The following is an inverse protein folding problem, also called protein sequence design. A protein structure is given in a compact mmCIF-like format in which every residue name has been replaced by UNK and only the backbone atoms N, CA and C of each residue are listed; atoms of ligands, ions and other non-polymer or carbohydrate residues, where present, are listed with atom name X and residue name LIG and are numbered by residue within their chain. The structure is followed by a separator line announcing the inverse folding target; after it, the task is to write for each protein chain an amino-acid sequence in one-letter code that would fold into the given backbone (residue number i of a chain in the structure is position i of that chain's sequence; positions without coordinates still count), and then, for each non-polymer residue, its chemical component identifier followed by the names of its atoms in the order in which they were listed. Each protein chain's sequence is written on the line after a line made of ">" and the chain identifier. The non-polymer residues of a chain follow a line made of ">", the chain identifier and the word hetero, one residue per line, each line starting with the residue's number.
data_IF_065800902358
#
_entry.id   IF_065800902358
#
_cell.length_a   1.000
_cell.length_b   1.000
_cell.length_c   1.000
_cell.angle_alpha   90.00
_cell.angle_beta   90.00
_cell.angle_gamma   90.00
#
_symmetry.space_group_name_H-M   'P 1'
#
loop_
_entity.id
_entity.type
_entity.pdbx_description
1 polymer ?
#
# COMPACT_ATOMS: atom_id res chain seq x y z
N UNK A 1 -5.20 11.19 -6.20
CA UNK A 1 -5.26 9.38 -6.45
C UNK A 1 -5.06 8.76 -4.88
N UNK A 2 -5.87 7.45 -4.61
CA UNK A 2 -5.92 7.24 -3.35
C UNK A 2 -5.07 5.61 -3.16
N UNK A 3 -4.48 5.04 -4.38
CA UNK A 3 -3.77 4.10 -3.84
C UNK A 3 -2.60 3.80 -4.75
N UNK A 4 -1.30 3.89 -4.18
CA UNK A 4 -0.01 3.47 -5.15
C UNK A 4 -0.10 2.25 -5.00
N UNK A 5 0.16 1.77 -6.02
CA UNK A 5 0.84 0.02 -5.94
C UNK A 5 2.21 0.00 -6.74
N UNK A 6 3.26 -0.03 -6.01
CA UNK A 6 4.84 -0.30 -6.21
C UNK A 6 5.34 -1.59 -6.12
N UNK A 7 4.92 -3.05 -7.21
CA UNK A 7 6.21 -3.92 -6.74
C UNK A 7 6.91 -3.89 -6.88
N UNK A 8 8.10 -4.50 -5.70
CA UNK A 8 9.67 -4.58 -5.57
C UNK A 8 10.13 -5.22 -4.74
N UNK A 9 11.33 -6.08 -4.99
CA UNK A 9 12.26 -6.72 -4.25
C UNK A 9 12.47 -6.64 -2.97
N UNK A 10 11.96 -5.44 -2.47
CA UNK A 10 12.17 -4.76 -0.73
C UNK A 10 10.82 -5.63 -0.17
N UNK A 11 11.05 -5.91 1.01
CA UNK A 11 9.93 -6.03 2.17
C UNK A 11 8.78 -5.65 2.01
N UNK A 12 7.64 -6.41 1.59
CA UNK A 12 6.24 -5.71 1.75
C UNK A 12 6.14 -4.97 2.22
N UNK A 13 4.78 -3.85 2.08
CA UNK A 13 4.36 -3.21 3.00
C UNK A 13 2.90 -2.65 2.83
N UNK A 14 2.14 -1.80 3.57
CA UNK A 14 1.10 -1.19 3.81
C UNK A 14 1.03 0.02 4.17
N UNK A 15 1.33 1.28 3.96
CA UNK A 15 1.06 2.14 4.32
C UNK A 15 0.21 3.36 4.00
N UNK A 16 -0.64 4.19 4.62
CA UNK A 16 -1.28 5.49 4.71
C UNK A 16 -0.72 6.41 4.44
N UNK A 17 0.19 7.37 3.72
CA UNK A 17 0.79 8.53 3.81
C UNK A 17 0.43 9.55 3.50
N UNK A 18 0.34 11.33 3.58
CA UNK A 18 0.01 12.46 3.09
C UNK A 18 0.71 12.55 1.90
N UNK A 19 0.11 13.30 1.06
CA UNK A 19 1.00 13.77 -0.73
C UNK A 19 1.13 14.84 -0.41
N UNK A 20 2.10 15.13 -1.07
CA UNK A 20 2.83 16.59 -0.70
C UNK A 20 3.34 17.15 0.58
N UNK A 21 4.40 18.28 0.16
CA UNK A 21 5.05 18.83 1.16
C UNK A 21 4.01 20.19 2.11
N UNK A 22 3.75 19.57 2.84
CA UNK A 22 3.20 20.34 4.20
C UNK A 22 2.49 21.90 3.87
N UNK A 23 0.98 22.12 3.18
CA UNK A 23 0.58 23.23 2.63
C UNK A 23 -0.71 23.48 4.21
N UNK A 24 -0.52 23.78 4.87
CA UNK A 24 -1.32 24.51 6.00
C UNK A 24 -2.60 24.86 5.18
N UNK A 25 -3.75 23.98 6.16
CA UNK A 25 -5.13 24.94 5.64
C UNK A 25 -6.35 23.75 4.81
N UNK A 26 -6.27 22.93 4.98
CA UNK A 26 -6.90 21.81 4.05
C UNK A 26 -6.96 20.36 4.50
N UNK A 27 -7.81 19.52 4.14
CA UNK A 27 -7.85 18.42 4.26
C UNK A 27 -6.88 18.05 3.95
N UNK A 28 -5.69 17.08 4.34
CA UNK A 28 -4.19 16.70 3.69
C UNK A 28 -4.84 15.39 3.07
N UNK A 29 -4.44 15.36 1.71
CA UNK A 29 -4.50 14.22 0.40
C UNK A 29 -3.74 12.75 1.18
N UNK A 30 -4.41 11.94 1.38
CA UNK A 30 -3.32 10.71 1.47
C UNK A 30 -3.56 10.19 0.52
N UNK A 31 -2.52 9.14 0.46
CA UNK A 31 -2.20 7.51 -0.57
C UNK A 31 -2.29 6.72 0.62
N UNK A 32 -3.12 5.39 -0.06
CA UNK A 32 -2.58 4.14 0.46
C UNK A 32 -1.52 3.41 -0.71
N UNK A 33 -0.34 3.29 0.39
CA UNK A 33 0.81 2.57 -0.78
C UNK A 33 1.51 1.54 -0.29
N UNK A 34 1.58 0.80 -1.74
CA UNK A 34 1.07 -0.52 -1.59
C UNK A 34 2.91 -0.94 -2.14
N UNK A 35 3.21 -1.85 -1.41
CA UNK A 35 4.27 -3.02 -2.18
C UNK A 35 3.54 -4.56 -1.69
N UNK A 36 3.52 -5.15 -2.32
CA UNK A 36 2.46 -6.37 -2.55
C UNK A 36 3.94 -6.99 -2.14
N UNK A 37 5.46 -6.96 -2.49
CA UNK A 37 6.22 -8.07 -3.08
C UNK A 37 6.36 -8.71 -4.35
N UNK A 38 6.92 -9.42 -4.15
CA UNK A 38 7.02 -10.89 -5.10
C UNK A 38 5.80 -11.97 -4.64
N UNK A 39 5.08 -12.36 -5.88
CA UNK A 39 4.49 -13.74 -5.45
C UNK A 39 5.25 -15.18 -4.82
N UNK A 40 6.59 -14.94 -5.62
CA UNK A 40 7.45 -15.96 -5.51
C UNK A 40 8.77 -15.53 -5.59
N UNK A 41 9.69 -16.06 -4.71
CA UNK A 41 10.81 -16.14 -4.87
C UNK A 41 11.79 -17.44 -5.03
N UNK A 42 11.69 -17.39 -6.19
CA UNK A 42 12.70 -18.65 -7.02
C UNK A 42 11.72 -19.33 -6.82
N UNK A 43 12.20 -20.87 -5.77
CA UNK A 43 11.14 -22.05 -5.94
C UNK A 43 10.39 -21.86 -4.34
N UNK A 44 10.95 -20.88 -3.59
CA UNK A 44 9.56 -20.48 -2.51
C UNK A 44 8.55 -18.88 -2.90
N UNK A 45 7.60 -20.16 -1.79
CA UNK A 45 6.49 -18.70 -1.86
C UNK A 45 6.72 -17.33 -1.55
N UNK A 46 6.03 -16.82 -1.78
CA UNK A 46 6.26 -15.00 -1.28
C UNK A 46 4.91 -14.66 -0.84
N UNK A 47 4.94 -13.12 -1.98
CA UNK A 47 3.82 -12.56 -0.61
C UNK A 47 2.39 -11.72 -1.36
N UNK A 48 1.23 -11.90 -1.18
CA UNK A 48 0.59 -10.95 -1.92
C UNK A 48 -0.66 -9.96 -0.59
N UNK A 49 -0.71 -8.76 -1.44
CA UNK A 49 -1.98 -8.08 -0.40
C UNK A 49 -3.07 -8.10 -0.76
N UNK A 50 -4.13 -8.62 0.13
CA UNK A 50 -5.59 -8.50 0.27
C UNK A 50 -5.75 -6.86 0.76
N UNK A 51 -6.13 -6.23 -0.49
CA UNK A 51 -6.93 -4.87 0.17
C UNK A 51 -8.38 -4.51 -0.02
N UNK A 52 -8.81 -3.56 0.37
CA UNK A 52 -10.68 -3.89 0.81
C UNK A 52 -10.49 -2.25 0.63
N UNK A 53 -10.91 -1.79 -0.67
CA UNK A 53 -10.65 -0.50 -0.69
C UNK A 53 -12.47 0.25 -0.33
N UNK A 54 -12.38 1.48 0.31
CA UNK A 54 -13.21 2.06 0.76
C UNK A 54 -13.81 3.58 0.62
N UNK A 55 -13.55 3.75 -0.65
CA UNK A 55 -13.71 4.84 -1.09
C UNK A 55 -12.42 6.24 -0.45
N UNK A 56 -11.93 5.71 0.51
CA UNK A 56 -10.49 6.62 0.61
C UNK A 56 -9.44 5.90 1.05
N UNK A 57 -8.20 6.23 1.28
CA UNK A 57 -6.90 5.26 1.91
C UNK A 57 -7.55 5.51 3.43
N UNK A 58 -8.21 6.19 4.05
CA UNK A 58 -8.26 6.19 5.49
C UNK A 58 -8.82 5.27 5.95
N UNK A 59 -10.08 5.11 5.14
CA UNK A 59 -11.34 4.08 5.44
C UNK A 59 -11.29 2.24 4.72
N UNK A 60 -10.22 3.15 4.21
CA UNK A 60 -9.63 1.16 3.31
C UNK A 60 -9.02 0.53 4.70
N UNK A 61 -8.84 -0.97 4.25
CA UNK A 61 -7.98 -1.67 4.78
C UNK A 61 -7.43 -2.31 3.60
N UNK A 62 -5.79 -3.00 3.91
CA UNK A 62 -5.42 -4.00 3.46
C UNK A 62 -4.34 -4.98 4.43
N UNK A 63 -3.86 -5.92 4.08
CA UNK A 63 -3.30 -6.86 5.12
C UNK A 63 -2.24 -7.61 3.87
N UNK A 64 -1.04 -8.02 4.39
CA UNK A 64 0.32 -8.93 3.92
C UNK A 64 -0.08 -10.34 4.48
N UNK A 65 -0.37 -11.56 2.99
CA UNK A 65 -0.36 -12.53 3.51
C UNK A 65 1.08 -13.02 2.64
N UNK A 66 1.37 -14.34 3.21
CA UNK A 66 2.36 -15.05 2.78
C UNK A 66 1.68 -16.42 2.25
N UNK A 67 2.46 -17.08 1.30
CA UNK A 67 1.78 -18.01 0.42
C UNK A 67 2.99 -19.20 0.98
#
# INVERSE_FOLDING_TARGET
>A
MDILILPSDLAPFVKVMPLGENNDVGEQVRCLCVNPGRLSKGDKGGYFVDLNYQGSPQTSSASIVNI
#
